data_IF_011581206298
#
_entry.id   IF_011581206298
#
_cell.length_a   1.000
_cell.length_b   1.000
_cell.length_c   1.000
_cell.angle_alpha   90.00
_cell.angle_beta   90.00
_cell.angle_gamma   90.00
#
_symmetry.space_group_name_H-M   'P 1'
#
loop_
_entity.id
_entity.type
_entity.pdbx_description
1 polymer ?
#
# COMPACT_ATOMS: atom_id res chain seq x y z
N UNK A 1 -4.34 -3.30 -23.84
CA UNK A 1 -3.92 -3.37 -22.22
C UNK A 1 -4.94 -3.35 -20.98
N UNK A 2 -4.39 -4.53 -20.20
CA UNK A 2 -5.32 -5.31 -19.71
C UNK A 2 -5.44 -4.61 -18.28
N UNK A 3 -6.40 -4.12 -17.39
CA UNK A 3 -6.03 -3.77 -15.98
C UNK A 3 -6.74 -4.94 -15.50
N UNK A 4 -6.30 -5.36 -14.16
CA UNK A 4 -6.99 -6.05 -13.15
C UNK A 4 -7.02 -5.54 -11.66
N UNK A 5 -8.03 -5.91 -11.31
CA UNK A 5 -8.29 -5.28 -9.54
C UNK A 5 -7.55 -6.46 -9.12
N UNK A 6 -7.18 -6.02 -8.54
CA UNK A 6 -5.76 -7.18 -7.72
C UNK A 6 -6.87 -7.40 -6.28
N UNK A 7 -7.41 -6.82 -5.27
CA UNK A 7 -8.22 -6.83 -4.41
C UNK A 7 -9.20 -5.48 -4.04
N UNK A 8 -10.24 -6.11 -3.28
CA UNK A 8 -11.32 -4.60 -2.76
C UNK A 8 -11.56 -5.31 -1.35
N UNK A 9 -11.40 -4.72 -0.18
CA UNK A 9 -11.43 -5.46 1.23
C UNK A 9 -12.07 -4.15 2.02
N UNK A 10 -12.50 -4.24 2.85
CA UNK A 10 -13.36 -3.09 3.60
C UNK A 10 -12.39 -3.29 4.78
N UNK A 11 -11.85 -1.99 5.07
CA UNK A 11 -10.84 -1.92 5.94
C UNK A 11 -11.89 -1.62 7.53
N UNK A 12 -11.46 -2.19 8.61
CA UNK A 12 -11.65 -2.60 9.85
C UNK A 12 -10.77 -1.49 10.94
N UNK A 13 -11.38 -0.78 11.46
CA UNK A 13 -10.77 -0.16 12.50
C UNK A 13 -10.63 1.14 11.95
N UNK A 14 -9.40 2.06 12.84
CA UNK A 14 -8.60 3.27 12.42
C UNK A 14 -8.40 4.45 10.67
N UNK A 15 -8.39 2.74 10.27
CA UNK A 15 -8.25 3.19 8.55
C UNK A 15 -6.67 4.30 8.53
N UNK A 16 -5.63 3.91 9.36
CA UNK A 16 -4.40 4.77 9.11
C UNK A 16 -4.01 3.89 7.86
N UNK A 17 -2.91 5.15 7.55
CA UNK A 17 -1.73 4.48 6.70
C UNK A 17 -0.90 3.21 6.56
N UNK A 18 -0.83 2.79 7.91
CA UNK A 18 -0.37 1.40 8.78
C UNK A 18 -1.46 0.53 8.63
N UNK A 19 -2.84 0.59 9.12
CA UNK A 19 -4.10 -0.24 8.45
C UNK A 19 -3.89 -0.76 6.89
N UNK A 20 -3.85 0.48 6.14
CA UNK A 20 -3.97 0.41 4.36
C UNK A 20 -2.57 -0.76 4.36
N UNK A 21 -1.36 0.06 4.91
CA UNK A 21 -0.27 -0.83 4.15
C UNK A 21 -0.47 -2.79 4.94
N UNK A 22 -0.46 -2.23 5.74
CA UNK A 22 -0.96 -4.51 5.88
C UNK A 22 -1.74 -5.04 5.17
N UNK A 23 -2.75 -4.62 5.12
CA UNK A 23 -3.69 -5.12 3.98
C UNK A 23 -3.41 -5.93 2.61
N UNK A 24 -2.59 -4.32 2.10
CA UNK A 24 -1.10 -4.99 1.24
C UNK A 24 -0.64 -5.83 0.91
N UNK A 25 0.50 -5.34 2.13
CA UNK A 25 1.29 -6.35 2.55
C UNK A 25 1.27 -8.22 2.44
N UNK A 26 0.06 -7.47 3.35
CA UNK A 26 -0.70 -9.56 3.56
C UNK A 26 -0.93 -9.80 1.91
N UNK A 27 -1.57 -9.41 1.82
CA UNK A 27 -1.86 -9.44 -0.13
C UNK A 27 -0.90 -9.87 -1.00
N UNK A 28 0.40 -9.14 -0.43
CA UNK A 28 1.69 -9.27 -1.56
C UNK A 28 2.22 -10.80 -1.37
N UNK A 29 2.32 -10.37 0.11
CA UNK A 29 2.97 -12.08 0.58
C UNK A 29 1.99 -13.10 0.33
N UNK A 30 0.57 -13.36 0.75
CA UNK A 30 0.23 -14.13 0.25
C UNK A 30 -0.01 -14.76 -1.39
N UNK A 31 0.54 -13.77 -1.96
CA UNK A 31 0.28 -13.91 -3.55
C UNK A 31 1.96 -14.15 -4.31
N UNK A 32 3.35 -14.42 -2.73
CA UNK A 32 4.23 -14.04 -3.60
C UNK A 32 4.96 -13.26 -4.26
N UNK A 33 3.83 -11.66 -4.26
CA UNK A 33 4.43 -10.79 -4.80
C UNK A 33 5.85 -9.74 -3.78
N UNK A 34 6.50 -9.40 -4.81
CA UNK A 34 7.59 -8.65 -4.07
C UNK A 34 6.68 -7.36 -4.87
N UNK A 35 7.26 -6.30 -3.49
CA UNK A 35 7.73 -4.94 -3.52
C UNK A 35 8.17 -4.13 -4.35
N UNK A 36 9.27 -4.93 -5.03
CA UNK A 36 10.10 -4.16 -5.96
C UNK A 36 9.36 -4.29 -7.23
N UNK A 37 8.15 -4.87 -7.64
CA UNK A 37 7.63 -4.95 -9.04
C UNK A 37 6.46 -4.03 -8.87
N UNK A 38 6.80 -3.77 -7.70
CA UNK A 38 5.44 -2.23 -7.74
C UNK A 38 6.66 -0.89 -7.95
N UNK A 39 5.98 -0.80 -9.11
CA UNK A 39 6.89 0.73 -9.63
C UNK A 39 6.34 1.91 -9.54
N UNK A 40 4.84 2.41 -9.30
CA UNK A 40 4.59 4.03 -9.65
C UNK A 40 2.90 3.63 -8.24
N UNK A 41 2.64 4.44 -7.52
CA UNK A 41 1.83 4.47 -6.44
C UNK A 41 0.93 5.81 -6.61
N UNK A 42 -0.44 5.83 -6.95
CA UNK A 42 -1.64 6.66 -7.07
C UNK A 42 -2.51 6.65 -6.05
N UNK A 43 -2.50 7.99 -5.27
CA UNK A 43 -3.29 8.07 -4.14
C UNK A 43 -4.27 9.04 -3.76
N UNK A 44 -5.53 8.73 -3.82
CA UNK A 44 -6.21 10.34 -3.56
C UNK A 44 -5.82 11.56 -2.65
N UNK A 45 -4.54 11.68 -1.90
CA UNK A 45 -4.00 12.68 -1.70
C UNK A 45 -4.30 12.79 0.07
N UNK A 46 -5.16 11.99 0.28
CA UNK A 46 -5.40 11.58 2.06
C UNK A 46 -3.91 11.63 3.08
N UNK A 47 -4.37 12.26 4.44
CA UNK A 47 -3.10 12.14 5.22
C UNK A 47 -2.96 10.84 5.74
N UNK A 48 -3.88 9.89 5.38
CA UNK A 48 -3.79 8.33 5.91
C UNK A 48 -2.83 7.82 4.71
N UNK A 49 -3.21 8.18 3.65
CA UNK A 49 -2.10 7.76 2.28
C UNK A 49 -0.90 8.55 1.68
N UNK A 50 -0.59 9.80 2.28
CA UNK A 50 0.45 10.66 1.66
C UNK A 50 1.22 10.88 2.99
N UNK A 51 0.76 10.99 4.00
CA UNK A 51 1.37 11.20 5.27
C UNK A 51 3.03 10.74 5.39
N UNK A 52 3.57 12.17 5.64
CA UNK A 52 5.16 12.08 5.94
C UNK A 52 6.10 10.70 6.79
N UNK A 53 4.96 10.34 8.26
CA UNK A 53 6.10 9.59 9.01
C UNK A 53 4.83 8.17 8.92
N UNK A 54 3.54 8.31 9.10
CA UNK A 54 2.45 7.17 9.77
C UNK A 54 1.12 6.98 8.02
N UNK A 55 1.77 7.81 7.22
CA UNK A 55 0.73 7.57 5.73
C UNK A 55 1.48 6.12 4.98
N UNK A 56 0.79 5.78 4.36
CA UNK A 56 0.65 4.68 3.63
C UNK A 56 1.86 4.13 2.85
N UNK A 57 2.33 5.64 2.45
CA UNK A 57 3.44 6.27 1.42
C UNK A 57 4.80 6.04 2.22
N UNK A 58 4.70 6.62 3.13
CA UNK A 58 5.98 6.02 3.97
C UNK A 58 6.06 4.72 4.67
N UNK A 59 5.20 4.02 4.96
CA UNK A 59 5.33 2.57 4.95
C UNK A 59 6.17 1.79 3.96
N UNK A 60 5.33 2.21 2.65
CA UNK A 60 5.64 1.61 1.28
C UNK A 60 7.19 1.27 1.20
N UNK A 61 7.73 3.12 1.12
CA UNK A 61 9.05 3.28 1.16
C UNK A 61 9.96 2.69 1.72
N UNK A 62 9.76 2.26 3.31
CA UNK A 62 10.60 1.69 4.12
C UNK A 62 10.94 0.36 3.69
N UNK A 63 9.89 -0.32 3.04
CA UNK A 63 9.76 -1.93 2.62
C UNK A 63 10.47 -1.80 0.86
N UNK A 64 10.67 -0.88 0.05
CA UNK A 64 10.79 -0.51 -1.34
C UNK A 64 12.17 0.48 -0.96
N UNK A 65 13.60 -0.03 -0.80
CA UNK A 65 14.34 1.28 -0.10
C UNK A 65 14.96 2.29 -1.65
N UNK A 66 13.93 1.97 -2.60
CA UNK A 66 14.77 2.63 -3.97
C UNK A 66 13.65 3.82 -4.34
N UNK A 67 12.72 4.39 -3.59
CA UNK A 67 11.82 4.73 -3.66
C UNK A 67 11.20 6.34 -2.75
#
# INVERSE_FOLDING_TARGET
>A
MNEHILFCKKLTGRTTGQDVFNVIDYFFSQHKLDWKSCSHVCTDGAAAMTGRVNGLMAHIKKCHINW
#
